data_IF_064218412715
#
_entry.id   IF_064218412715
#
_cell.length_a   1.000
_cell.length_b   1.000
_cell.length_c   1.000
_cell.angle_alpha   90.00
_cell.angle_beta   90.00
_cell.angle_gamma   90.00
#
_symmetry.space_group_name_H-M   'P 1'
#
loop_
_entity.id
_entity.type
_entity.pdbx_description
1 polymer ?
#
# COMPACT_ATOMS: atom_id res chain seq x y z
N UNK A 1 -41.53 -32.45 36.45
CA UNK A 1 -40.86 -31.08 36.57
C UNK A 1 -39.38 -31.62 36.91
N UNK A 2 -38.52 -31.11 36.28
CA UNK A 2 -36.99 -30.92 36.11
C UNK A 2 -36.57 -30.00 35.21
N UNK A 3 -36.10 -28.74 35.55
CA UNK A 3 -35.40 -27.86 34.73
C UNK A 3 -34.18 -27.99 34.05
N UNK A 4 -33.85 -28.89 32.86
CA UNK A 4 -32.85 -28.84 32.38
C UNK A 4 -32.07 -27.25 31.86
N UNK A 5 -31.33 -26.78 32.25
CA UNK A 5 -30.78 -25.40 31.76
C UNK A 5 -29.77 -25.58 31.05
N UNK A 6 -30.47 -25.56 29.50
CA UNK A 6 -28.95 -25.23 28.34
C UNK A 6 -28.43 -24.42 28.31
N UNK A 7 -27.38 -24.53 28.85
CA UNK A 7 -26.02 -23.57 28.26
C UNK A 7 -25.83 -23.32 26.96
N UNK A 8 -26.52 -22.30 26.13
CA UNK A 8 -25.92 -21.88 25.16
C UNK A 8 -24.86 -20.90 25.20
N UNK A 9 -23.08 -21.37 25.15
CA UNK A 9 -22.22 -20.71 24.88
C UNK A 9 -22.60 -20.21 23.79
N UNK A 10 -23.04 -18.77 23.62
CA UNK A 10 -22.71 -18.01 22.85
C UNK A 10 -21.51 -17.42 22.64
N UNK A 11 -20.09 -17.72 21.86
CA UNK A 11 -19.06 -17.57 21.37
C UNK A 11 -19.43 -16.31 20.74
N UNK A 12 -19.65 -15.17 21.65
CA UNK A 12 -19.42 -13.94 21.06
C UNK A 12 -18.16 -13.85 19.94
N UNK A 13 -18.29 -12.97 18.98
CA UNK A 13 -17.36 -13.03 18.01
C UNK A 13 -16.85 -11.81 18.42
N UNK A 14 -15.03 -12.23 19.26
CA UNK A 14 -14.55 -11.40 19.47
C UNK A 14 -14.20 -10.78 17.78
N UNK A 15 -14.50 -9.55 17.70
CA UNK A 15 -14.32 -8.62 16.43
C UNK A 15 -13.02 -8.16 17.24
N UNK A 16 -11.76 -8.81 17.27
CA UNK A 16 -10.57 -8.12 17.62
C UNK A 16 -10.71 -6.94 16.80
N UNK A 17 -11.24 -5.86 17.43
CA UNK A 17 -10.74 -4.41 16.65
C UNK A 17 -9.51 -4.44 17.50
N UNK A 18 -8.36 -4.67 16.68
CA UNK A 18 -6.88 -4.17 16.66
C UNK A 18 -7.14 -3.09 16.74
N UNK A 19 -7.36 -1.86 17.73
CA UNK A 19 -6.94 -0.68 16.99
C UNK A 19 -5.56 -0.69 16.07
N UNK A 20 -5.14 -0.68 15.39
CA UNK A 20 -3.90 -0.95 14.57
C UNK A 20 -3.23 0.25 14.45
N UNK A 21 -3.66 1.40 15.56
CA UNK A 21 -2.52 3.05 15.37
C UNK A 21 -1.48 2.60 14.40
N UNK A 22 -2.39 3.38 13.29
CA UNK A 22 -1.53 3.11 11.97
C UNK A 22 -0.82 4.57 12.12
N UNK A 23 0.17 4.69 11.53
CA UNK A 23 1.33 5.21 10.91
C UNK A 23 1.09 6.56 10.83
N UNK A 24 1.22 7.24 12.10
CA UNK A 24 2.31 8.76 11.97
C UNK A 24 3.63 8.73 11.64
N UNK A 25 3.51 9.03 10.24
CA UNK A 25 4.39 9.42 10.10
C UNK A 25 5.20 10.46 10.89
N UNK A 26 6.74 10.35 11.64
CA UNK A 26 7.26 11.37 12.29
C UNK A 26 7.51 13.00 12.57
N UNK A 27 6.29 13.67 12.74
CA UNK A 27 5.69 14.90 12.11
C UNK A 27 7.29 15.57 13.35
N UNK A 28 7.72 16.13 12.79
CA UNK A 28 8.98 17.12 13.32
C UNK A 28 8.11 18.82 13.45
N UNK A 29 7.57 19.06 13.91
CA UNK A 29 6.67 20.09 13.75
C UNK A 29 7.75 21.39 14.03
N UNK A 30 8.51 21.76 13.48
CA UNK A 30 9.19 22.74 14.10
C UNK A 30 9.17 24.43 12.56
N UNK A 31 7.78 24.82 12.31
CA UNK A 31 7.49 25.87 11.91
C UNK A 31 8.31 26.88 13.20
N UNK A 32 9.65 27.05 13.12
CA UNK A 32 10.24 28.07 14.14
C UNK A 32 10.57 29.56 12.87
N UNK A 33 9.96 30.63 13.68
CA UNK A 33 10.05 31.86 13.90
C UNK A 33 11.63 32.25 12.92
N UNK A 34 11.75 33.04 12.09
CA UNK A 34 12.85 33.67 11.87
C UNK A 34 14.12 34.08 12.47
N UNK A 35 14.93 32.71 12.14
CA UNK A 35 16.22 32.84 12.98
C UNK A 35 17.31 32.50 12.21
N UNK A 36 17.07 32.43 11.12
CA UNK A 36 18.43 32.14 10.13
C UNK A 36 19.44 33.41 9.41
N UNK A 37 20.54 34.11 10.02
CA UNK A 37 21.18 35.03 9.44
C UNK A 37 21.85 34.21 8.00
N UNK A 38 22.16 32.78 7.87
CA UNK A 38 22.23 31.98 6.89
C UNK A 38 21.59 32.12 5.55
N UNK A 39 20.24 32.82 5.72
CA UNK A 39 19.53 32.77 4.37
C UNK A 39 19.52 34.07 3.61
N UNK A 40 19.80 33.87 2.05
CA UNK A 40 19.92 35.17 1.40
C UNK A 40 19.02 36.43 1.72
N UNK A 41 19.27 37.66 1.58
CA UNK A 41 18.69 39.05 1.11
C UNK A 41 18.15 39.51 0.20
N UNK A 42 18.91 38.55 -1.23
CA UNK A 42 18.35 38.76 -2.27
C UNK A 42 17.63 37.54 -2.76
N UNK A 43 16.46 37.93 -3.78
CA UNK A 43 15.10 37.08 -3.74
C UNK A 43 16.22 35.64 -4.74
N UNK A 44 15.30 34.69 -4.00
CA UNK A 44 15.75 33.26 -5.07
C UNK A 44 14.73 33.04 -6.54
N UNK A 45 16.09 33.06 -7.21
CA UNK A 45 15.61 32.60 -8.68
C UNK A 45 14.06 31.72 -9.03
N UNK A 46 14.21 30.59 -7.98
CA UNK A 46 12.62 29.70 -8.30
C UNK A 46 11.90 30.46 -7.45
N UNK A 47 10.67 31.33 -8.41
CA UNK A 47 9.64 32.00 -7.71
C UNK A 47 8.85 31.27 -7.79
N UNK A 48 7.97 31.02 -6.96
CA UNK A 48 6.30 30.17 -7.01
C UNK A 48 5.22 31.42 -6.91
N UNK A 49 4.61 30.98 -7.18
CA UNK A 49 3.32 32.21 -7.47
C UNK A 49 1.93 31.13 -6.63
N UNK A 50 1.90 29.73 -6.88
CA UNK A 50 0.79 29.46 -6.14
C UNK A 50 1.58 28.00 -5.18
N UNK A 51 0.64 27.20 -5.15
CA UNK A 51 1.57 26.00 -4.30
C UNK A 51 1.85 24.64 -5.26
N UNK A 52 1.45 24.79 -6.39
CA UNK A 52 1.66 23.63 -7.21
C UNK A 52 3.18 24.19 -7.64
N UNK A 53 3.33 25.49 -7.81
CA UNK A 53 5.04 25.83 -8.08
C UNK A 53 5.52 25.18 -6.85
N UNK A 54 5.39 25.58 -5.48
CA UNK A 54 6.10 24.98 -4.99
C UNK A 54 6.57 23.50 -4.45
N UNK A 55 5.48 22.66 -4.93
CA UNK A 55 5.36 21.09 -5.18
C UNK A 55 6.52 20.82 -6.08
N UNK A 56 6.58 21.82 -7.51
CA UNK A 56 7.00 21.21 -8.68
C UNK A 56 8.47 21.65 -8.42
N UNK A 57 9.07 22.47 -7.78
CA UNK A 57 10.36 23.23 -7.49
C UNK A 57 10.68 21.56 -6.29
N UNK A 58 10.49 21.04 -5.45
CA UNK A 58 10.52 20.20 -4.49
C UNK A 58 10.36 18.73 -5.11
N UNK A 59 9.47 18.28 -5.76
CA UNK A 59 9.58 17.08 -6.48
C UNK A 59 10.90 17.58 -8.18
N UNK A 60 11.64 18.34 -8.51
CA UNK A 60 12.30 18.58 -9.41
C UNK A 60 13.65 17.84 -8.45
N UNK A 61 13.56 19.03 -7.52
CA UNK A 61 14.63 18.79 -6.43
C UNK A 61 15.12 17.26 -6.22
N UNK A 62 14.02 16.97 -5.62
CA UNK A 62 14.26 15.00 -5.14
C UNK A 62 14.49 13.94 -6.64
N UNK A 63 13.96 14.74 -7.45
CA UNK A 63 14.28 13.90 -9.05
C UNK A 63 15.98 14.24 -9.30
N UNK A 64 16.52 15.47 -8.98
CA UNK A 64 17.85 15.48 -9.17
C UNK A 64 18.54 15.19 -8.20
N UNK A 65 18.03 14.74 -7.25
CA UNK A 65 18.60 13.58 -5.83
C UNK A 65 19.65 14.78 -4.95
N UNK A 66 18.70 15.88 -5.23
CA UNK A 66 19.28 17.16 -3.94
C UNK A 66 17.92 17.10 -2.79
N UNK A 67 18.48 17.45 -1.68
CA UNK A 67 17.88 17.24 -0.61
C UNK A 67 17.36 18.49 0.43
N UNK A 68 17.49 19.60 -0.79
CA UNK A 68 16.97 21.46 -0.29
C UNK A 68 16.49 21.77 -1.37
N UNK A 69 15.90 22.37 -1.72
CA UNK A 69 15.57 23.65 -2.71
C UNK A 69 15.23 25.05 -2.08
N UNK A 70 15.84 26.05 -2.95
CA UNK A 70 15.77 26.78 -2.76
C UNK A 70 14.53 27.97 -3.33
N UNK A 71 13.28 28.46 -2.85
CA UNK A 71 12.46 29.14 -3.08
C UNK A 71 12.11 30.28 -2.86
N UNK A 72 12.08 31.83 -4.03
CA UNK A 72 10.78 32.73 -3.21
C UNK A 72 9.42 32.69 -3.27
N UNK A 73 9.47 32.88 -2.34
CA UNK A 73 7.00 33.09 -2.07
C UNK A 73 6.46 34.28 -2.02
N UNK A 74 6.43 35.08 -3.38
CA UNK A 74 5.98 36.63 -3.06
C UNK A 74 4.22 36.74 -1.56
N UNK A 75 3.42 35.44 -1.86
CA UNK A 75 2.50 35.35 -0.53
C UNK A 75 3.06 34.60 0.60
N UNK A 76 2.62 34.90 1.58
CA UNK A 76 3.15 33.89 2.90
C UNK A 76 2.24 33.16 3.02
N UNK A 77 0.75 33.41 2.61
CA UNK A 77 -0.29 32.18 2.88
C UNK A 77 -0.03 31.24 1.95
N UNK A 78 0.71 30.79 1.17
CA UNK A 78 1.35 29.49 0.47
C UNK A 78 2.59 29.12 1.10
N UNK A 79 2.82 29.22 2.21
CA UNK A 79 4.03 29.02 3.06
C UNK A 79 3.56 28.05 3.88
N UNK A 80 3.06 26.40 4.09
CA UNK A 80 2.54 25.60 4.43
C UNK A 80 3.24 24.32 4.27
N UNK A 81 3.98 24.14 4.75
CA UNK A 81 4.83 22.74 4.83
C UNK A 81 4.08 21.31 4.99
N UNK A 82 2.83 21.73 5.76
CA UNK A 82 2.04 20.42 5.81
C UNK A 82 1.16 20.33 4.68
N UNK A 83 0.71 21.20 4.39
CA UNK A 83 -0.04 21.15 2.84
C UNK A 83 1.03 20.28 1.38
N UNK A 84 2.10 21.31 1.92
CA UNK A 84 3.01 20.50 0.83
C UNK A 84 3.77 18.87 0.66
N UNK A 85 3.34 18.71 2.15
CA UNK A 85 4.38 17.13 2.87
C UNK A 85 2.76 16.20 2.32
N UNK A 86 1.51 16.14 2.44
CA UNK A 86 0.46 16.14 2.32
C UNK A 86 0.29 15.28 0.45
N UNK A 87 0.66 16.37 -0.21
CA UNK A 87 1.05 16.00 -1.74
C UNK A 87 1.65 15.50 -2.49
N UNK A 88 2.67 15.46 -1.88
CA UNK A 88 4.43 14.62 -2.45
C UNK A 88 4.58 13.58 -2.09
N UNK A 89 4.36 12.82 -2.59
CA UNK A 89 4.61 11.49 -3.14
C UNK A 89 6.12 11.28 -2.42
N UNK A 90 6.71 10.38 -1.41
CA UNK A 90 7.80 9.79 -1.42
C UNK A 90 8.38 11.04 -0.62
N UNK A 91 8.30 11.79 0.20
CA UNK A 91 8.43 12.55 1.22
C UNK A 91 8.37 11.99 2.28
N UNK A 92 9.63 11.48 3.35
CA UNK A 92 9.47 10.95 4.49
C UNK A 92 8.97 12.47 5.80
N UNK A 93 10.19 13.32 4.95
CA UNK A 93 10.06 14.61 6.28
C UNK A 93 10.25 16.02 5.25
N UNK A 94 10.05 17.13 5.47
CA UNK A 94 10.04 18.26 5.12
C UNK A 94 10.07 19.22 6.33
N UNK A 95 11.31 20.56 6.11
CA UNK A 95 11.50 21.38 6.66
C UNK A 95 11.51 22.64 5.83
N UNK A 96 10.94 23.71 6.52
CA UNK A 96 10.86 25.07 5.57
C UNK A 96 11.50 25.97 6.85
N UNK A 97 12.58 26.57 5.94
CA UNK A 97 12.82 27.58 6.57
C UNK A 97 13.03 28.80 5.69
N UNK A 98 12.52 29.75 6.61
CA UNK A 98 11.97 31.02 5.96
C UNK A 98 12.45 32.45 6.14
N UNK A 99 12.90 33.52 5.67
CA UNK A 99 13.27 34.59 5.99
C UNK A 99 12.76 35.72 4.76
N UNK A 100 12.10 36.67 5.72
CA UNK A 100 11.66 37.61 5.03
C UNK A 100 12.22 39.22 4.34
N UNK A 101 12.26 38.85 2.78
CA UNK A 101 12.67 40.41 2.35
C UNK A 101 11.80 41.31 1.31
N UNK A 102 12.68 42.07 0.39
CA UNK A 102 11.48 42.74 0.31
C UNK A 102 10.66 41.92 -0.56
N UNK A 103 9.93 42.44 -0.84
CA UNK A 103 8.60 42.00 -1.93
C UNK A 103 8.11 40.42 -2.14
N UNK A 104 8.52 39.67 -0.47
CA UNK A 104 8.48 38.47 -0.22
C UNK A 104 9.15 37.85 0.88
N UNK A 105 9.54 36.04 0.79
CA UNK A 105 10.29 35.71 1.32
C UNK A 105 10.91 34.57 0.85
N UNK A 106 11.84 34.48 1.35
CA UNK A 106 13.05 33.23 0.46
C UNK A 106 13.14 32.18 1.19
N UNK A 107 12.53 30.64 0.85
CA UNK A 107 12.59 29.53 1.74
C UNK A 107 13.39 28.91 1.10
N UNK A 108 14.16 28.14 2.01
CA UNK A 108 15.21 27.19 2.12
C UNK A 108 14.03 26.13 2.76
N UNK A 109 13.81 24.58 1.19
CA UNK A 109 13.01 23.62 1.70
C UNK A 109 13.73 22.54 1.90
N UNK A 110 13.99 22.11 2.88
CA UNK A 110 14.98 20.79 3.34
C UNK A 110 13.75 19.58 3.64
N UNK A 111 14.33 18.42 2.68
CA UNK A 111 13.52 17.88 2.90
C UNK A 111 14.44 15.83 2.88
N UNK A 112 13.38 14.90 3.05
CA UNK A 112 14.04 13.31 3.31
C UNK A 112 13.23 12.57 2.31
N UNK A 113 14.06 12.19 1.20
CA UNK A 113 13.16 11.07 0.18
C UNK A 113 13.48 9.87 0.60
N UNK A 114 12.32 8.96 0.20
CA UNK A 114 12.73 7.52 -0.17
C UNK A 114 13.83 7.32 -0.91
N UNK A 115 14.00 6.00 -0.46
CA UNK A 115 15.53 5.49 -1.25
C UNK A 115 14.84 4.99 -2.56
N UNK A 116 13.84 5.21 -3.08
CA UNK A 116 13.15 4.50 -4.25
C UNK A 116 13.49 5.62 -5.09
N UNK A 117 14.26 6.83 -5.40
CA UNK A 117 14.30 7.85 -6.32
C UNK A 117 15.26 7.49 -6.86
N UNK A 118 16.41 7.61 -5.85
CA UNK A 118 17.68 7.46 -6.19
C UNK A 118 18.27 6.13 -6.55
N UNK A 119 17.37 5.22 -5.73
CA UNK A 119 17.29 3.90 -6.70
C UNK A 119 17.01 3.84 -7.98
N UNK A 120 15.82 4.32 -8.22
CA UNK A 120 14.85 4.62 -9.81
C UNK A 120 16.41 5.01 -10.83
N UNK A 121 16.37 6.21 -10.59
CA UNK A 121 17.80 6.82 -11.00
C UNK A 121 18.89 6.02 -11.24
N UNK A 122 19.30 5.27 -10.45
CA UNK A 122 20.81 4.31 -10.76
C UNK A 122 20.28 3.33 -11.45
N UNK A 123 19.25 2.87 -11.30
CA UNK A 123 18.63 1.53 -12.18
C UNK A 123 18.75 2.26 -13.73
N UNK A 124 17.96 3.22 -14.02
CA UNK A 124 17.95 3.88 -15.40
C UNK A 124 19.24 4.03 -15.71
N UNK A 125 19.78 5.12 -15.07
CA UNK A 125 21.25 5.64 -15.81
C UNK A 125 22.25 3.94 -15.51
N UNK A 126 22.15 3.17 -15.10
CA UNK A 126 22.87 1.68 -15.10
C UNK A 126 23.87 2.52 -14.17
N UNK A 127 24.35 3.57 -13.17
CA UNK A 127 25.34 4.02 -12.59
C UNK A 127 24.66 3.96 -10.91
N UNK A 128 25.58 3.64 -9.87
CA UNK A 128 25.18 3.44 -8.81
C UNK A 128 26.09 4.16 -7.80
N UNK A 129 27.18 5.24 -8.70
CA UNK A 129 28.37 5.59 -8.17
C UNK A 129 27.17 7.17 -6.95
N UNK A 130 26.32 7.52 -7.13
CA UNK A 130 25.75 8.87 -6.45
C UNK A 130 24.92 7.93 -5.13
N UNK A 131 24.53 6.74 -5.25
CA UNK A 131 23.95 5.75 -4.10
C UNK A 131 25.04 5.93 -3.04
N UNK A 132 24.69 6.45 -1.85
CA UNK A 132 25.09 5.93 -0.31
C UNK A 132 24.86 4.56 0.21
N UNK A 133 25.70 3.89 0.95
CA UNK A 133 26.34 2.75 1.31
C UNK A 133 24.41 2.04 1.77
N UNK A 134 23.55 2.59 2.28
CA UNK A 134 22.28 2.06 2.44
C UNK A 134 21.47 1.49 1.25
N UNK A 135 21.57 2.54 0.17
CA UNK A 135 20.78 2.32 -0.77
C UNK A 135 21.34 1.55 -1.99
N UNK A 136 22.64 1.28 -1.74
CA UNK A 136 23.24 0.20 -2.35
C UNK A 136 23.21 -1.10 -1.87
N UNK A 137 23.22 -1.16 -0.86
CA UNK A 137 22.31 -2.76 -0.15
C UNK A 137 20.92 -2.49 -0.73
N UNK A 138 19.66 -2.04 -0.28
CA UNK A 138 18.58 -1.94 -0.84
C UNK A 138 18.70 -1.73 -2.37
N UNK A 139 19.23 -1.25 -2.98
CA UNK A 139 19.51 -1.68 -5.09
C UNK A 139 19.56 -2.70 -4.86
N UNK A 140 20.60 -3.29 -4.56
CA UNK A 140 21.31 -5.03 -4.96
C UNK A 140 20.14 -5.84 -4.19
N UNK A 141 19.48 -5.45 -2.90
CA UNK A 141 18.41 -6.69 -2.89
C UNK A 141 17.09 -6.23 -3.93
N UNK A 142 17.00 -5.08 -4.03
CA UNK A 142 16.18 -5.47 -5.08
C UNK A 142 16.40 -6.17 -6.66
N UNK A 143 17.54 -6.11 -7.03
CA UNK A 143 17.89 -6.68 -8.59
C UNK A 143 17.87 -8.61 -7.54
N UNK A 144 18.31 -8.56 -6.53
CA UNK A 144 18.17 -10.30 -6.36
C UNK A 144 16.59 -10.66 -6.33
N UNK A 145 15.97 -9.83 -5.37
CA UNK A 145 14.63 -10.51 -5.99
C UNK A 145 13.39 -10.36 -7.11
N UNK A 146 14.24 -9.50 -8.27
CA UNK A 146 13.67 -9.11 -9.35
C UNK A 146 14.16 -10.73 -10.07
N UNK A 147 15.60 -10.79 -10.01
CA UNK A 147 16.26 -12.19 -10.86
C UNK A 147 15.45 -13.29 -10.58
N UNK A 148 15.28 -12.86 -8.45
CA UNK A 148 14.58 -15.10 -8.26
C UNK A 148 12.79 -14.74 -8.39
N UNK A 149 12.29 -13.76 -8.42
CA UNK A 149 10.77 -14.06 -9.01
C UNK A 149 10.22 -13.84 -9.78
N UNK A 150 11.02 -12.89 -10.77
CA UNK A 150 10.64 -12.13 -11.81
C UNK A 150 10.65 -12.48 -13.23
N UNK A 151 10.27 -12.58 -14.18
CA UNK A 151 11.26 -12.50 -15.98
C UNK A 151 10.60 -11.76 -17.15
N UNK A 152 11.74 -11.65 -17.94
CA UNK A 152 10.74 -10.52 -18.90
C UNK A 152 10.36 -11.73 -20.12
N UNK A 153 9.80 -13.02 -19.85
CA UNK A 153 9.43 -13.96 -20.44
C UNK A 153 7.44 -13.67 -19.57
N UNK A 154 7.18 -13.11 -18.77
CA UNK A 154 6.46 -12.93 -18.20
C UNK A 154 5.68 -12.06 -18.28
N UNK A 155 4.11 -11.93 -18.61
CA UNK A 155 3.30 -10.86 -18.40
C UNK A 155 3.58 -9.77 -17.26
N UNK A 156 2.51 -8.18 -17.21
CA UNK A 156 3.55 -7.28 -16.11
C UNK A 156 2.23 -7.95 -15.35
N UNK A 157 1.38 -8.44 -15.29
CA UNK A 157 0.49 -9.23 -14.22
C UNK A 157 1.07 -10.14 -13.71
N UNK A 158 1.57 -10.97 -14.00
CA UNK A 158 2.41 -12.22 -13.59
C UNK A 158 3.56 -11.76 -12.88
N UNK A 159 4.73 -10.61 -13.41
CA UNK A 159 5.80 -9.96 -12.84
C UNK A 159 5.03 -9.34 -11.27
N UNK A 160 3.97 -8.40 -11.43
CA UNK A 160 3.21 -8.00 -10.20
C UNK A 160 3.09 -8.67 -9.33
N UNK A 161 2.15 -10.00 -9.43
CA UNK A 161 1.58 -10.66 -8.61
C UNK A 161 3.00 -11.54 -7.87
N UNK A 162 4.13 -11.88 -8.99
CA UNK A 162 5.27 -12.42 -8.10
C UNK A 162 5.69 -11.80 -6.77
N UNK A 163 6.12 -10.49 -7.17
CA UNK A 163 6.29 -9.23 -6.10
C UNK A 163 5.52 -8.89 -5.72
N UNK A 164 4.22 -9.22 -5.35
CA UNK A 164 3.35 -8.89 -4.54
C UNK A 164 3.24 -10.27 -3.63
N UNK A 165 3.53 -11.41 -3.59
CA UNK A 165 3.02 -12.93 -3.37
C UNK A 165 4.84 -12.52 -2.16
N UNK A 166 6.10 -12.08 -3.34
CA UNK A 166 7.32 -12.07 -2.23
C UNK A 166 7.12 -11.14 -1.14
N UNK A 167 6.30 -9.91 -1.20
CA UNK A 167 6.53 -8.83 -0.33
C UNK A 167 5.85 -8.98 1.12
N UNK A 168 4.68 -10.22 0.57
CA UNK A 168 3.24 -10.33 1.76
C UNK A 168 4.15 -11.72 2.23
N UNK A 169 4.83 -12.13 1.47
CA UNK A 169 5.66 -13.64 2.42
C UNK A 169 7.02 -13.60 2.95
N UNK A 170 7.63 -12.09 3.03
CA UNK A 170 8.99 -11.52 3.28
C UNK A 170 8.80 -10.84 4.10
N UNK A 171 8.00 -9.80 4.60
CA UNK A 171 7.62 -8.65 5.14
C UNK A 171 6.71 -8.90 6.49
N UNK A 172 7.07 -8.91 7.43
CA UNK A 172 6.10 -8.61 8.75
C UNK A 172 5.66 -7.34 9.18
N UNK A 173 4.46 -7.06 9.25
CA UNK A 173 3.90 -5.73 9.39
C UNK A 173 4.00 -5.80 10.81
N UNK A 174 5.00 -4.85 11.34
CA UNK A 174 5.46 -4.12 12.97
C UNK A 174 4.94 -2.69 12.99
N UNK A 175 3.67 -2.19 13.98
CA UNK A 175 3.75 -1.53 14.26
C UNK A 175 3.98 -0.78 15.78
N UNK A 176 4.59 -0.49 16.20
CA UNK A 176 5.68 -0.58 17.75
C UNK A 176 5.77 1.24 18.15
N UNK A 177 4.92 1.67 17.32
CA UNK A 177 5.62 3.43 17.26
C UNK A 177 7.12 3.54 17.57
N UNK A 178 7.84 2.87 16.78
CA UNK A 178 9.39 3.29 16.52
C UNK A 178 9.38 3.13 15.36
N UNK A 179 10.64 3.38 14.41
CA UNK A 179 11.46 4.24 13.66
C UNK A 179 11.19 3.41 12.19
N UNK A 180 10.69 2.23 12.23
CA UNK A 180 10.57 1.54 10.88
C UNK A 180 9.30 1.35 10.17
N UNK A 181 9.91 2.46 8.90
CA UNK A 181 8.91 3.06 8.11
C UNK A 181 9.39 2.82 6.67
N UNK A 182 10.30 2.56 6.05
CA UNK A 182 10.60 2.81 4.90
C UNK A 182 10.60 1.54 4.30
N UNK A 183 11.18 0.86 3.03
CA UNK A 183 11.27 0.33 1.86
C UNK A 183 12.36 -0.88 2.40
N UNK A 184 13.81 -0.19 3.05
CA UNK A 184 15.16 -0.45 3.53
C UNK A 184 14.57 -1.61 5.22
N UNK A 185 13.56 -1.43 5.67
CA UNK A 185 13.02 -1.81 6.66
C UNK A 185 12.43 -2.97 6.82
N UNK A 186 11.51 -2.64 5.24
CA UNK A 186 10.95 -3.66 4.65
C UNK A 186 12.06 -5.12 4.01
N UNK A 187 12.81 -4.50 3.17
CA UNK A 187 13.22 -5.44 2.20
C UNK A 187 14.23 -6.01 2.82
N UNK A 188 15.24 -5.50 3.95
CA UNK A 188 16.41 -5.91 4.39
C UNK A 188 15.98 -6.55 5.59
N UNK A 189 15.37 -6.02 6.52
CA UNK A 189 14.83 -6.36 8.11
C UNK A 189 13.88 -7.37 8.46
N UNK A 190 13.15 -7.13 7.20
CA UNK A 190 12.08 -7.84 7.04
C UNK A 190 11.20 -7.15 7.68
N UNK A 191 10.65 -5.71 8.29
CA UNK A 191 9.48 -5.66 9.48
C UNK A 191 9.10 -4.17 8.65
N UNK A 192 7.77 -3.99 8.58
CA UNK A 192 7.45 -2.19 8.38
C UNK A 192 6.43 -1.84 8.47
N UNK A 193 5.96 -0.81 8.53
CA UNK A 193 4.77 -0.42 8.43
C UNK A 193 4.16 -0.27 6.96
N UNK A 194 2.72 0.28 6.94
CA UNK A 194 2.35 0.59 5.43
C UNK A 194 3.20 1.22 4.36
N UNK A 195 3.90 1.92 5.00
CA UNK A 195 5.34 2.91 3.75
C UNK A 195 5.92 1.91 3.49
N UNK A 196 6.66 1.05 4.13
CA UNK A 196 7.83 -0.02 3.30
C UNK A 196 7.35 -1.08 2.67
N UNK A 197 5.88 -1.28 2.49
CA UNK A 197 5.05 -2.05 1.62
C UNK A 197 4.97 -1.10 0.71
N UNK A 198 4.45 0.07 0.55
CA UNK A 198 4.31 0.76 -0.23
C UNK A 198 5.26 0.83 -1.44
N UNK A 199 6.46 1.67 -0.45
CA UNK A 199 7.45 2.03 -1.13
C UNK A 199 8.11 0.77 -2.06
N UNK A 200 8.19 -0.41 -1.41
CA UNK A 200 9.10 -1.46 -2.32
C UNK A 200 8.22 -1.77 -3.10
N UNK A 201 6.86 -1.88 -2.91
CA UNK A 201 6.03 -2.60 -4.40
C UNK A 201 6.26 -1.12 -4.95
N UNK A 202 5.86 -0.55 -4.96
CA UNK A 202 6.30 1.01 -6.31
C UNK A 202 7.40 0.91 -6.77
N UNK A 203 9.01 0.76 -6.00
CA UNK A 203 10.02 0.68 -6.49
C UNK A 203 10.23 -1.08 -7.61
N UNK A 204 9.52 -1.66 -6.81
CA UNK A 204 9.47 -2.55 -8.24
C UNK A 204 8.53 -3.25 -9.52
N UNK A 205 7.90 -2.26 -9.02
CA UNK A 205 6.65 -1.60 -10.41
C UNK A 205 7.41 -0.73 -11.07
N UNK A 206 8.59 0.53 -10.63
CA UNK A 206 9.10 1.01 -11.67
C UNK A 206 10.47 0.27 -12.35
N UNK A 207 11.31 -0.49 -11.55
CA UNK A 207 12.19 -1.14 -12.23
C UNK A 207 11.27 -1.90 -13.24
N UNK A 208 10.28 -2.59 -13.35
CA UNK A 208 9.87 -3.71 -14.15
C UNK A 208 9.12 -2.95 -15.22
N UNK A 209 9.09 -1.28 -15.03
CA UNK A 209 8.26 -0.35 -15.99
C UNK A 209 6.75 -0.51 -16.17
N UNK A 210 5.96 -1.35 -15.10
CA UNK A 210 5.07 -0.70 -14.86
C UNK A 210 4.49 0.57 -14.26
N UNK A 211 3.80 1.36 -15.39
CA UNK A 211 3.43 2.42 -14.62
C UNK A 211 2.02 2.19 -13.45
N UNK A 212 3.01 3.41 -12.69
CA UNK A 212 2.14 2.83 -10.90
C UNK A 212 2.14 4.52 -10.46
N UNK A 213 1.71 4.76 -9.24
CA UNK A 213 2.13 5.82 -8.31
C UNK A 213 1.03 5.59 -6.73
N UNK A 214 1.10 6.15 -5.52
CA UNK A 214 1.05 5.63 -4.52
C UNK A 214 -0.42 6.91 -4.02
N UNK A 215 -1.23 6.59 -3.29
CA UNK A 215 -2.45 7.27 -2.66
C UNK A 215 -2.11 7.04 -1.23
N UNK A 216 -2.32 8.18 -0.60
CA UNK A 216 -2.06 8.58 0.81
C UNK A 216 -3.84 8.85 1.19
N UNK A 217 -4.34 8.12 2.29
CA UNK A 217 -5.52 8.41 2.87
C UNK A 217 -5.58 7.91 4.45
N UNK A 218 -6.99 7.09 4.46
CA UNK A 218 -7.43 6.47 5.57
C UNK A 218 -7.57 4.80 5.00
N UNK A 219 -7.26 3.86 6.26
CA UNK A 219 -7.80 2.40 5.93
C UNK A 219 -9.01 2.22 7.12
N UNK A 220 -9.96 1.89 6.66
CA UNK A 220 -11.12 2.32 8.33
C UNK A 220 -11.37 3.84 8.83
N UNK A 221 -10.08 3.33 9.83
CA UNK A 221 -10.01 5.29 10.76
C UNK A 221 -8.39 5.72 10.89
N UNK A 222 -7.11 5.01 9.93
CA UNK A 222 -6.54 5.47 10.92
C UNK A 222 -5.78 5.52 9.28
N UNK A 223 -4.84 6.54 9.22
CA UNK A 223 -3.72 7.13 8.12
C UNK A 223 -2.87 5.64 7.49
N UNK A 224 -3.27 6.00 6.30
CA UNK A 224 -2.73 4.51 5.67
C UNK A 224 -2.26 5.24 4.15
N UNK A 225 -1.45 4.24 3.37
CA UNK A 225 -0.71 4.40 2.05
C UNK A 225 -0.88 3.59 1.21
N UNK A 226 -0.93 3.28 0.34
CA UNK A 226 -1.14 2.08 -0.74
C UNK A 226 -0.35 2.42 -2.28
N UNK A 227 -1.04 1.54 -3.37
CA UNK A 227 -0.55 1.87 -4.83
C UNK A 227 -1.43 1.90 -5.49
N UNK A 228 -1.29 2.24 -7.12
CA UNK A 228 -2.04 1.89 -7.86
C UNK A 228 -1.22 1.50 -9.10
N UNK A 229 -1.43 0.79 -9.66
CA UNK A 229 -0.46 0.69 -11.32
C UNK A 229 -1.20 0.00 -12.15
N UNK A 230 -1.23 0.48 -13.67
CA UNK A 230 -1.37 0.85 -14.51
C UNK A 230 -1.23 -0.93 -15.12
N UNK A 231 -1.96 -1.98 -15.83
CA UNK A 231 -2.03 -3.17 -16.56
C UNK A 231 -2.60 -2.95 -17.60
N UNK A 232 -1.86 -2.94 -19.14
CA UNK A 232 -2.05 -2.08 -20.40
C UNK A 232 -2.99 -1.26 -20.66
N UNK A 233 -4.18 -0.55 -20.44
CA UNK A 233 -4.83 0.14 -20.47
C UNK A 233 -5.30 1.09 -19.34
N UNK A 234 -5.84 -0.23 -18.32
CA UNK A 234 -6.69 -0.04 -17.26
C UNK A 234 -5.76 -0.07 -15.71
N UNK A 235 -6.13 1.00 -14.73
CA UNK A 235 -5.74 1.06 -13.94
C UNK A 235 -6.61 0.26 -13.12
N UNK A 236 -5.41 -0.32 -11.21
CA UNK A 236 -6.02 -0.96 -10.36
C UNK A 236 -5.23 -0.45 -9.16
N UNK A 237 -6.24 -0.90 -8.01
CA UNK A 237 -5.95 -0.26 -6.85
C UNK A 237 -5.62 -1.71 -5.52
N UNK A 238 -3.73 -1.55 -5.42
CA UNK A 238 -3.34 -2.55 -5.18
C UNK A 238 -2.48 -1.97 -3.03
N UNK A 239 -3.22 -2.98 -2.55
CA UNK A 239 -2.79 -2.76 -1.24
C UNK A 239 -1.81 -3.89 -0.52
N UNK A 240 -0.73 -4.35 -0.46
CA UNK A 240 -0.13 -5.25 -0.18
C UNK A 240 0.14 -5.52 1.40
N UNK A 241 -0.14 -3.96 2.20
CA UNK A 241 -0.44 -3.95 2.90
C UNK A 241 -1.13 -4.52 4.15
N UNK A 242 -2.38 -4.38 3.28
CA UNK A 242 -4.06 -5.65 3.63
C UNK A 242 -4.09 -6.41 3.35
N UNK A 243 -3.04 -7.06 2.33
CA UNK A 243 -2.89 -8.64 1.91
C UNK A 243 -2.05 -9.46 2.90
N UNK A 244 -0.90 -8.52 3.44
CA UNK A 244 -0.40 -9.14 4.52
C UNK A 244 -1.30 -9.93 5.60
N UNK A 245 -1.23 -11.12 5.88
CA UNK A 245 -2.67 -11.58 6.92
C UNK A 245 -1.84 -11.62 8.36
N UNK A 246 -1.77 -10.67 9.05
CA UNK A 246 -1.17 -10.45 10.38
C UNK A 246 -1.79 -11.43 11.37
N UNK A 247 -1.09 -11.97 11.77
CA UNK A 247 -1.53 -13.03 12.98
C UNK A 247 -2.56 -14.21 12.63
N UNK A 248 -2.25 -14.71 11.61
CA UNK A 248 -2.83 -16.06 10.78
C UNK A 248 -1.64 -16.67 10.24
N UNK A 249 -1.31 -18.24 10.19
CA UNK A 249 -0.78 -19.31 9.68
C UNK A 249 -0.20 -18.62 8.43
N UNK A 250 1.19 -18.74 8.37
CA UNK A 250 1.96 -18.10 7.28
C UNK A 250 1.84 -19.65 5.82
N UNK A 251 0.79 -19.95 6.07
CA UNK A 251 0.51 -21.12 5.04
C UNK A 251 -0.14 -20.51 3.71
N UNK A 252 -0.98 -19.43 3.81
CA UNK A 252 -1.54 -18.85 2.71
C UNK A 252 -1.33 -17.06 2.40
N UNK A 253 -0.97 -16.53 1.37
CA UNK A 253 -0.94 -15.39 0.61
C UNK A 253 -2.25 -15.01 0.37
N UNK A 254 -2.96 -13.88 0.92
CA UNK A 254 -4.06 -12.87 0.46
C UNK A 254 -3.45 -12.17 -0.43
N UNK A 255 -5.18 -12.01 -1.25
CA UNK A 255 -5.28 -11.50 -2.22
C UNK A 255 -6.69 -10.71 -2.47
N UNK A 256 -6.83 -10.49 -1.46
CA UNK A 256 -8.38 -9.69 -1.11
C UNK A 256 -8.09 -8.07 -1.77
N UNK A 257 -6.72 -7.36 -2.06
CA UNK A 257 -6.48 -5.93 -2.07
C UNK A 257 -5.50 -6.01 -3.51
N UNK A 258 -5.56 -7.02 -4.18
CA UNK A 258 -4.63 -7.28 -5.10
C UNK A 258 -5.79 -6.71 -6.60
N UNK A 259 -4.96 -5.68 -7.10
CA UNK A 259 -5.79 -4.99 -8.50
C UNK A 259 -7.67 -4.79 -8.20
N UNK A 260 -7.85 -4.09 -7.60
CA UNK A 260 -9.21 -3.83 -6.85
C UNK A 260 -9.64 -2.63 -7.65
N UNK A 261 -11.23 -2.36 -8.17
CA UNK A 261 -11.43 -1.10 -8.28
C UNK A 261 -11.50 -0.21 -7.05
N UNK A 262 -11.89 1.32 -7.70
CA UNK A 262 -11.68 2.83 -6.57
C UNK A 262 -13.22 2.13 -5.94
N UNK A 263 -13.92 1.63 -6.48
CA UNK A 263 -15.33 1.77 -5.79
C UNK A 263 -15.17 0.47 -4.92
N UNK A 264 -14.52 -0.70 -5.18
CA UNK A 264 -14.15 -1.63 -4.09
C UNK A 264 -13.44 -1.37 -2.70
N UNK A 265 -12.23 -0.48 -3.24
CA UNK A 265 -11.13 0.17 -2.09
C UNK A 265 -12.20 1.09 -1.40
N UNK A 266 -12.88 2.03 -2.01
CA UNK A 266 -13.77 3.30 -1.27
C UNK A 266 -14.59 2.17 -0.46
N UNK A 267 -14.78 1.10 -0.30
CA UNK A 267 -15.89 0.22 1.03
C UNK A 267 -14.93 0.29 2.39
N UNK A 268 -13.97 0.50 2.50
CA UNK A 268 -13.35 0.92 3.99
C UNK A 268 -11.95 1.83 3.68
N UNK A 269 -11.35 2.18 2.43
CA UNK A 269 -10.57 3.07 2.42
C UNK A 269 -11.43 4.78 1.88
N UNK A 270 -10.54 5.46 2.48
CA UNK A 270 -11.39 7.02 1.60
C UNK A 270 -9.96 7.99 1.36
N UNK A 271 -9.98 8.71 0.21
CA UNK A 271 -8.65 9.23 0.21
C UNK A 271 -8.79 10.25 -0.85
N UNK A 272 -8.16 11.08 -1.35
CA UNK A 272 -8.30 12.52 -2.15
C UNK A 272 -6.93 12.40 -2.93
N UNK A 273 -7.26 12.67 -4.35
CA UNK A 273 -5.43 12.24 -4.76
C UNK A 273 -6.22 13.28 -6.67
N UNK A 274 -5.35 14.21 -6.73
CA UNK A 274 -5.45 14.32 -7.94
C UNK A 274 -5.36 13.59 -9.31
N UNK A 275 -4.29 12.54 -9.07
CA UNK A 275 -3.37 11.81 -10.17
C UNK A 275 -4.66 10.26 -9.92
N UNK A 276 -5.31 10.37 -9.01
CA UNK A 276 -6.67 9.00 -9.23
C UNK A 276 -7.79 9.87 -9.94
N UNK A 277 -8.28 11.04 -9.60
CA UNK A 277 -9.24 11.37 -10.37
C UNK A 277 -8.56 11.89 -11.77
N UNK A 278 -7.97 11.83 -12.17
CA UNK A 278 -7.00 11.49 -13.52
C UNK A 278 -7.08 10.33 -14.15
N UNK A 279 -6.44 9.13 -13.32
CA UNK A 279 -6.55 8.05 -13.72
C UNK A 279 -7.37 7.12 -12.91
N UNK A 280 -8.25 7.03 -12.91
CA UNK A 280 -9.36 6.60 -12.16
C UNK A 280 -9.02 4.64 -11.91
N UNK A 281 -9.18 3.90 -11.39
CA UNK A 281 -9.02 2.13 -11.08
C UNK A 281 -10.18 1.70 -11.45
N UNK A 282 -10.53 1.59 -12.64
CA UNK A 282 -11.69 1.02 -13.15
C UNK A 282 -11.64 -0.72 -13.95
N UNK A 283 -10.01 -0.69 -13.47
CA UNK A 283 -10.29 -2.19 -13.97
C UNK A 283 -10.80 -3.34 -13.58
N UNK A 284 -10.86 -3.95 -14.60
CA UNK A 284 -11.66 -5.42 -14.57
C UNK A 284 -11.07 -6.80 -14.65
N UNK A 285 -10.19 -6.68 -16.01
CA UNK A 285 -9.51 -7.85 -16.40
C UNK A 285 -8.43 -8.51 -15.34
N UNK A 286 -7.66 -7.35 -14.60
CA UNK A 286 -6.57 -8.07 -13.79
C UNK A 286 -7.24 -8.34 -12.52
N UNK A 287 -8.62 -8.07 -12.07
CA UNK A 287 -9.16 -8.56 -10.70
C UNK A 287 -8.20 -9.83 -10.50
N UNK A 288 -7.68 -9.96 -9.06
CA UNK A 288 -7.75 -11.47 -8.34
C UNK A 288 -8.31 -12.43 -8.73
N UNK A 289 -10.10 -12.36 -8.58
CA UNK A 289 -11.15 -13.28 -8.62
C UNK A 289 -11.04 -14.14 -9.97
N UNK A 290 -10.76 -12.93 -10.87
CA UNK A 290 -10.94 -12.76 -12.45
C UNK A 290 -9.61 -13.58 -13.17
N UNK A 291 -8.05 -13.45 -12.79
CA UNK A 291 -7.09 -14.08 -13.05
C UNK A 291 -6.81 -14.98 -12.41
N UNK A 292 -7.18 -15.83 -11.08
CA UNK A 292 -7.08 -16.83 -10.44
C UNK A 292 -8.33 -17.78 -11.26
N UNK A 293 -9.34 -17.69 -11.49
CA UNK A 293 -10.58 -18.14 -12.49
C UNK A 293 -11.44 -18.65 -10.77
N UNK A 294 -11.16 -17.96 -10.14
CA UNK A 294 -12.12 -18.73 -8.91
C UNK A 294 -13.70 -18.71 -9.24
N UNK A 295 -13.96 -19.57 -8.39
CA UNK A 295 -14.83 -20.19 -8.76
C UNK A 295 -16.85 -19.31 -8.40
N UNK A 296 -17.07 -19.31 -8.82
CA UNK A 296 -18.34 -18.45 -8.33
C UNK A 296 -19.30 -19.00 -8.37
N UNK A 297 -20.24 -18.73 -6.91
CA UNK A 297 -21.77 -19.27 -6.53
C UNK A 297 -22.50 -18.67 -6.72
N UNK A 298 -23.56 -18.29 -7.09
CA UNK A 298 -25.25 -17.91 -7.24
C UNK A 298 -26.17 -18.50 -6.18
N UNK A 299 -26.24 -19.70 -6.06
CA UNK A 299 -27.05 -20.45 -5.30
C UNK A 299 -26.00 -21.70 -4.02
N UNK A 300 -26.89 -21.38 -3.07
CA UNK A 300 -26.70 -22.34 -1.82
C UNK A 300 -26.17 -23.84 -2.75
N UNK A 301 -27.08 -24.33 -3.50
CA UNK A 301 -26.78 -25.68 -4.22
C UNK A 301 -25.71 -25.86 -5.03
N UNK A 302 -25.22 -24.61 -5.63
CA UNK A 302 -24.06 -24.40 -6.70
C UNK A 302 -23.00 -24.20 -5.24
N UNK A 303 -22.95 -23.53 -4.45
CA UNK A 303 -21.82 -23.36 -2.97
C UNK A 303 -22.34 -25.02 -2.24
N UNK A 304 -22.84 -25.50 -1.98
CA UNK A 304 -22.81 -27.15 -1.28
C UNK A 304 -22.08 -27.59 -2.05
N UNK A 305 -22.24 -28.01 -3.56
CA UNK A 305 -21.57 -29.06 -4.33
C UNK A 305 -20.19 -28.65 -4.32
N UNK A 306 -19.86 -26.92 -4.51
CA UNK A 306 -18.65 -26.25 -4.73
C UNK A 306 -17.63 -27.42 -3.43
N UNK A 307 -18.07 -26.70 -2.63
CA UNK A 307 -17.56 -27.25 -1.20
C UNK A 307 -17.47 -28.59 -0.68
N UNK A 308 -18.22 -29.67 -1.39
CA UNK A 308 -18.33 -31.23 -0.96
C UNK A 308 -17.37 -30.83 -2.02
N UNK A 309 -17.24 -31.05 -3.04
CA UNK A 309 -16.05 -31.27 -4.26
C UNK A 309 -14.33 -30.67 -3.46
N UNK A 310 -14.67 -29.55 -3.08
CA UNK A 310 -13.29 -29.23 -2.20
C UNK A 310 -13.08 -30.20 -1.51
N UNK A 311 -13.82 -30.43 -0.21
CA UNK A 311 -13.09 -31.41 1.11
C UNK A 311 -12.96 -32.88 0.60
N UNK A 312 -13.50 -33.58 -0.49
CA UNK A 312 -13.60 -34.88 -0.88
C UNK A 312 -11.89 -34.77 -1.83
N UNK A 313 -11.74 -33.81 -2.30
CA UNK A 313 -10.38 -33.95 -2.81
C UNK A 313 -9.22 -33.22 -1.35
N UNK A 314 -9.86 -33.12 -0.35
CA UNK A 314 -8.60 -33.02 0.34
C UNK A 314 -7.68 -32.15 0.17
N UNK A 315 -8.67 -30.83 0.00
CA UNK A 315 -8.18 -29.32 -0.34
C UNK A 315 -8.10 -29.16 0.81
N UNK A 316 -6.84 -28.38 1.38
CA UNK A 316 -7.25 -27.49 2.71
C UNK A 316 -7.08 -26.08 2.87
N UNK A 317 -7.25 -25.32 1.74
CA UNK A 317 -7.19 -24.01 1.54
C UNK A 317 -8.23 -23.85 0.10
N UNK A 318 -9.63 -22.94 0.16
CA UNK A 318 -9.89 -22.78 -0.98
C UNK A 318 -10.47 -21.11 -1.24
N UNK A 319 -10.48 -20.32 -2.42
CA UNK A 319 -10.93 -19.30 -2.49
C UNK A 319 -12.49 -19.57 -3.43
N UNK A 320 -13.24 -18.71 -3.00
CA UNK A 320 -14.71 -18.27 -4.34
C UNK A 320 -15.15 -17.29 -3.78
N UNK A 321 -15.95 -16.91 -4.89
CA UNK A 321 -16.94 -15.65 -4.97
C UNK A 321 -18.43 -15.70 -4.55
N UNK A 322 -19.20 -15.49 -4.01
CA UNK A 322 -20.59 -15.38 -4.04
C UNK A 322 -21.15 -13.70 -4.69
N UNK A 323 -22.41 -13.71 -5.01
CA UNK A 323 -23.31 -12.81 -6.07
C UNK A 323 -24.49 -12.56 -4.88
N UNK A 324 -24.70 -13.29 -3.57
CA UNK A 324 -25.67 -13.59 -2.68
C UNK A 324 -25.10 -13.90 -1.19
N UNK A 325 -26.33 -13.56 -0.72
CA UNK A 325 -25.42 -13.74 1.10
C UNK A 325 -26.23 -15.52 0.98
N UNK A 326 -24.84 -16.10 1.11
CA UNK A 326 -24.86 -17.91 1.09
C UNK A 326 -24.43 -18.10 2.69
N UNK A 327 -24.96 -19.61 3.30
CA UNK A 327 -24.52 -20.37 4.27
C UNK A 327 -23.70 -21.26 3.91
N UNK A 328 -22.19 -20.63 4.80
CA UNK A 328 -21.30 -21.58 3.85
C UNK A 328 -21.37 -22.54 5.52
N UNK A 329 -22.01 -22.63 6.76
CA UNK A 329 -21.97 -23.82 7.41
C UNK A 329 -22.61 -24.78 7.40
N UNK A 330 -23.92 -24.31 6.29
CA UNK A 330 -24.49 -25.56 5.78
C UNK A 330 -24.19 -26.46 4.97
N UNK A 331 -23.43 -25.57 4.24
CA UNK A 331 -22.47 -26.17 3.07
C UNK A 331 -21.38 -27.22 3.61
N UNK A 332 -20.42 -26.73 4.17
CA UNK A 332 -19.80 -27.42 5.10
C UNK A 332 -20.48 -28.72 5.52
N UNK A 333 -21.66 -28.29 6.35
CA UNK A 333 -22.37 -29.43 7.03
C UNK A 333 -22.88 -30.28 6.36
N UNK A 334 -23.41 -30.24 5.07
CA UNK A 334 -24.13 -31.00 3.89
C UNK A 334 -22.51 -31.68 3.24
N UNK A 335 -21.71 -31.38 3.50
CA UNK A 335 -20.56 -32.60 3.30
C UNK A 335 -20.56 -33.59 3.57
N UNK A 336 -20.96 -33.62 4.70
CA UNK A 336 -21.32 -35.20 5.95
C UNK A 336 -19.27 -35.55 6.50
N UNK A 337 -18.66 -34.61 6.20
CA UNK A 337 -17.67 -35.02 6.84
C UNK A 337 -17.24 -34.55 8.25
N UNK A 338 -16.35 -34.94 9.21
CA UNK A 338 -16.54 -34.18 10.41
C UNK A 338 -14.82 -33.70 10.33
N UNK A 339 -14.77 -32.30 10.36
CA UNK A 339 -13.72 -31.38 10.15
C UNK A 339 -14.26 -29.85 10.96
N UNK A 340 -12.44 -29.14 11.25
CA UNK A 340 -12.88 -27.77 11.54
C UNK A 340 -12.26 -26.98 10.33
N UNK A 341 -12.89 -25.97 10.34
CA UNK A 341 -12.58 -24.94 9.37
C UNK A 341 -12.59 -23.26 9.76
N UNK A 342 -12.09 -22.55 9.47
CA UNK A 342 -12.20 -21.30 9.50
C UNK A 342 -12.57 -20.45 8.22
N UNK A 343 -12.80 -19.32 7.68
CA UNK A 343 -13.15 -18.41 6.98
C UNK A 343 -12.80 -17.25 6.85
N UNK A 344 -12.29 -16.38 6.11
CA UNK A 344 -12.34 -14.87 5.93
C UNK A 344 -13.45 -14.23 4.78
N UNK A 345 -14.06 -13.00 4.84
CA UNK A 345 -14.94 -13.13 3.94
C UNK A 345 -14.21 -11.48 3.79
N UNK A 346 -14.17 -11.04 2.29
CA UNK A 346 -14.04 -9.41 1.66
C UNK A 346 -15.12 -9.41 1.02
N UNK A 347 -15.64 -8.36 1.48
CA UNK A 347 -17.21 -7.05 0.67
C UNK A 347 -16.23 -7.00 -0.33
N UNK A 348 -17.26 -6.77 -1.37
CA UNK A 348 -16.70 -5.95 -2.96
C UNK A 348 -18.52 -5.52 -3.14
N UNK A 349 -18.51 -4.62 -3.90
CA UNK A 349 -19.99 -4.13 -4.52
C UNK A 349 -20.69 -5.02 -5.18
N UNK A 350 -20.07 -6.26 -5.98
CA UNK A 350 -20.46 -6.71 -6.84
C UNK A 350 -20.71 -8.56 -6.36
N UNK A 351 -19.82 -8.41 -5.61
CA UNK A 351 -19.64 -10.15 -4.97
C UNK A 351 -18.80 -10.43 -3.14
N UNK A 352 -19.44 -11.46 -2.42
CA UNK A 352 -18.17 -11.22 -1.29
C UNK A 352 -17.37 -12.81 -1.90
N UNK A 353 -16.05 -12.35 -1.70
CA UNK A 353 -15.00 -13.18 -1.50
C UNK A 353 -14.70 -13.61 -0.20
N UNK A 354 -14.83 -15.42 -0.33
CA UNK A 354 -14.16 -16.18 0.89
C UNK A 354 -12.65 -16.74 0.73
N UNK A 355 -12.09 -16.66 1.66
CA UNK A 355 -10.81 -17.22 1.81
C UNK A 355 -11.47 -18.56 2.85
N UNK A 356 -11.25 -19.76 3.08
CA UNK A 356 -11.62 -20.75 3.71
C UNK A 356 -10.67 -22.07 4.03
N UNK A 357 -10.36 -22.35 4.90
CA UNK A 357 -9.45 -23.11 5.37
C UNK A 357 -9.73 -24.31 6.30
N UNK A 358 -9.69 -25.51 5.92
CA UNK A 358 -10.58 -26.87 6.20
C UNK A 358 -8.78 -27.14 7.14
N UNK A 359 -9.34 -28.18 8.09
CA UNK A 359 -8.60 -28.78 8.98
C UNK A 359 -9.13 -30.38 9.51
N UNK A 360 -8.29 -31.21 8.73
CA UNK A 360 -8.84 -32.82 8.22
C UNK A 360 -8.74 -33.50 9.91
#
# INVERSE_FOLDING_TARGET
MKHIKYWASLLTGAVILASLCGCTLPFTHDNSSDSSTEISYTAFDNKATDTEDIINFIIEAMSDNQTSCNIFVPDPDLIDANEWLTRISGIEQIKCEYRRIKDGYNLVVTFECWDNYAIIKAFNSGNTSQLNSRQVELYNKYIEVLAEVTSPARSDYENELAIHDYLVSHITYIDNGGSTFNAYDAMINGEAVCSGYTESFKTFMDMLGIENYTISGKAGNEQHIWNVVKLDNDWYQVDVTWDDPVGSSQEYIDHSYFNISDSDMAIDHTWTSDSNETNPANGYIYTYPVQAKLHSAGTQYELDRYILRCIKSRSQHIEFTTTNELDIKSAVSNAGVQLSYSYKTTIRNNYTMYSVTFSY
#
